data_IF_726750770017
#
_entry.id   IF_726750770017
#
_cell.length_a   1.000
_cell.length_b   1.000
_cell.length_c   1.000
_cell.angle_alpha   90.00
_cell.angle_beta   90.00
_cell.angle_gamma   90.00
#
_symmetry.space_group_name_H-M   'P 1'
#
loop_
_entity.id
_entity.type
_entity.pdbx_description
1 polymer ?
#
# COMPACT_ATOMS: atom_id res chain seq x y z
N UNK A 1 -9.56 -57.04 -7.85
CA UNK A 1 -8.42 -55.83 -7.85
C UNK A 1 -8.56 -54.76 -8.41
N UNK A 2 -8.79 -53.78 -8.09
CA UNK A 2 -9.10 -52.13 -8.74
C UNK A 2 -7.64 -52.18 -10.05
N UNK A 3 -8.30 -52.47 -11.12
CA UNK A 3 -7.46 -51.95 -12.39
C UNK A 3 -6.55 -50.37 -12.14
N UNK A 4 -5.63 -50.88 -12.43
CA UNK A 4 -4.52 -49.17 -12.31
C UNK A 4 -5.20 -48.43 -13.52
N UNK A 5 -5.53 -46.72 -13.00
CA UNK A 5 -5.71 -45.74 -14.05
C UNK A 5 -4.54 -45.82 -15.20
N UNK A 6 -4.76 -45.23 -16.29
CA UNK A 6 -4.27 -45.06 -17.36
C UNK A 6 -3.27 -43.63 -17.04
N UNK A 7 -2.00 -43.33 -17.79
CA UNK A 7 -1.84 -42.39 -17.40
C UNK A 7 -2.30 -41.00 -18.10
N UNK A 8 -3.01 -41.21 -18.94
CA UNK A 8 -4.06 -40.25 -19.54
C UNK A 8 -4.80 -39.63 -18.22
N UNK A 9 -5.40 -40.98 -17.58
CA UNK A 9 -6.47 -40.82 -16.99
C UNK A 9 -6.29 -40.25 -15.34
N UNK A 10 -5.16 -40.37 -14.82
CA UNK A 10 -4.68 -39.99 -13.91
C UNK A 10 -3.79 -38.62 -14.36
N UNK A 11 -3.32 -38.31 -15.69
CA UNK A 11 -3.60 -36.86 -16.09
C UNK A 11 -4.59 -35.74 -16.13
N UNK A 12 -5.43 -36.51 -16.31
CA UNK A 12 -6.94 -35.71 -16.47
C UNK A 12 -7.83 -35.60 -14.72
N UNK A 13 -7.61 -36.39 -14.05
CA UNK A 13 -8.03 -36.39 -12.06
C UNK A 13 -7.01 -35.28 -11.85
N UNK A 14 -5.10 -34.87 -12.22
CA UNK A 14 -4.91 -33.74 -11.93
C UNK A 14 -5.44 -32.64 -12.17
N UNK A 15 -6.09 -32.47 -13.64
CA UNK A 15 -6.21 -31.18 -13.95
C UNK A 15 -8.29 -30.66 -13.28
N UNK A 16 -8.32 -31.87 -12.48
CA UNK A 16 -9.73 -31.11 -11.61
C UNK A 16 -9.80 -30.71 -10.54
N UNK A 17 -8.40 -30.82 -9.93
CA UNK A 17 -8.52 -29.98 -8.18
C UNK A 17 -7.63 -28.83 -8.37
N UNK A 18 -8.40 -27.66 -7.87
CA UNK A 18 -7.68 -26.30 -8.12
C UNK A 18 -6.31 -26.68 -7.40
N UNK A 19 -5.35 -25.97 -7.58
CA UNK A 19 -4.37 -25.95 -7.19
C UNK A 19 -4.59 -25.19 -5.98
N UNK A 20 -3.48 -25.89 -4.35
CA UNK A 20 -4.11 -25.31 -3.01
C UNK A 20 -2.80 -24.05 -2.72
N UNK A 21 -3.45 -23.06 -1.86
CA UNK A 21 -2.16 -22.21 -1.79
C UNK A 21 -2.82 -21.64 -0.21
N UNK A 22 -1.31 -21.73 0.67
CA UNK A 22 -2.03 -21.23 1.64
C UNK A 22 -1.46 -19.68 1.61
N UNK A 23 -2.25 -18.75 2.10
CA UNK A 23 -2.51 -17.24 2.45
C UNK A 23 -1.73 -17.11 3.84
N UNK A 24 -0.52 -16.40 4.39
CA UNK A 24 -0.58 -16.23 5.39
C UNK A 24 -0.01 -14.83 5.29
N UNK A 25 -0.91 -13.57 5.60
CA UNK A 25 -0.80 -12.63 5.32
C UNK A 25 -1.32 -11.45 6.42
N UNK A 26 -1.33 -10.27 6.48
CA UNK A 26 -1.66 -9.33 7.26
C UNK A 26 -3.68 -8.92 6.95
N UNK A 27 -4.32 -9.28 7.74
CA UNK A 27 -5.48 -8.70 7.65
C UNK A 27 -5.54 -8.01 8.88
N UNK A 28 -6.85 -7.03 8.79
CA UNK A 28 -7.23 -5.85 10.02
C UNK A 28 -7.99 -6.67 11.27
N UNK A 29 -8.16 -6.09 12.37
CA UNK A 29 -7.14 -5.52 12.81
C UNK A 29 -5.44 -5.23 13.07
N UNK A 30 -5.14 -4.39 13.60
CA UNK A 30 -5.10 -2.98 12.37
C UNK A 30 -5.39 -2.64 11.33
N UNK A 31 -6.15 -1.71 10.60
CA UNK A 31 -6.44 -1.20 9.45
C UNK A 31 -5.00 -0.19 9.15
N UNK A 32 -4.55 -0.80 8.53
CA UNK A 32 -3.89 -0.60 7.43
C UNK A 32 -3.46 -0.86 5.86
N UNK A 33 -1.99 -0.38 4.97
CA UNK A 33 -2.57 -0.39 3.58
C UNK A 33 -2.62 -2.10 3.41
N UNK A 34 -1.42 -2.22 3.57
CA UNK A 34 -1.15 -4.03 3.61
C UNK A 34 -2.85 -4.93 4.32
N UNK A 35 -2.75 -5.10 5.42
CA UNK A 35 -3.82 -5.35 6.23
C UNK A 35 -5.46 -5.45 5.31
N UNK A 36 -5.62 -3.69 4.47
CA UNK A 36 -6.63 -3.96 3.77
C UNK A 36 -6.44 -4.61 2.22
N UNK A 37 -5.48 -4.66 1.98
CA UNK A 37 -5.49 -5.67 0.60
C UNK A 37 -5.25 -6.94 0.77
N UNK A 38 -4.95 -7.85 2.12
CA UNK A 38 -5.15 -9.05 2.85
C UNK A 38 -6.56 -9.18 3.02
N UNK A 39 -7.03 -7.98 3.21
CA UNK A 39 -8.92 -8.38 3.31
C UNK A 39 -9.27 -8.54 1.66
N UNK A 40 -9.07 -7.62 0.90
CA UNK A 40 -8.96 -7.82 -0.33
C UNK A 40 -9.17 -9.19 -1.03
N UNK A 41 -7.76 -9.55 -1.06
CA UNK A 41 -7.84 -10.65 -1.10
C UNK A 41 -8.38 -11.94 -0.76
N UNK A 42 -8.42 -12.08 0.59
CA UNK A 42 -9.28 -12.88 1.53
C UNK A 42 -10.26 -12.81 0.87
N UNK A 43 -11.16 -11.70 0.39
CA UNK A 43 -12.76 -11.54 0.02
C UNK A 43 -13.10 -11.94 -1.12
N UNK A 44 -11.90 -11.65 -1.87
CA UNK A 44 -12.11 -12.15 -3.41
C UNK A 44 -12.78 -13.11 -3.72
N UNK A 45 -13.55 -13.30 -4.59
CA UNK A 45 -14.66 -14.50 -5.42
C UNK A 45 -13.59 -15.30 -6.43
N UNK A 46 -12.73 -14.20 -6.59
CA UNK A 46 -12.14 -14.69 -7.90
C UNK A 46 -10.87 -15.89 -7.48
N UNK A 47 -10.13 -15.34 -6.71
CA UNK A 47 -9.18 -15.72 -5.76
C UNK A 47 -9.31 -17.16 -5.24
N UNK A 48 -10.74 -17.03 -4.64
CA UNK A 48 -11.75 -18.39 -4.28
C UNK A 48 -11.66 -19.01 -5.40
N UNK A 49 -12.39 -18.66 -6.20
CA UNK A 49 -13.02 -19.45 -7.57
C UNK A 49 -11.73 -20.23 -8.13
N UNK A 50 -10.69 -19.32 -8.74
CA UNK A 50 -9.18 -20.04 -8.96
C UNK A 50 -8.48 -20.66 -8.43
N UNK A 51 -8.06 -21.07 -6.86
CA UNK A 51 -7.30 -21.51 -6.29
C UNK A 51 -8.56 -22.35 -4.74
N UNK A 52 -7.87 -23.27 -4.04
CA UNK A 52 -7.97 -23.91 -3.03
C UNK A 52 -7.35 -22.71 -1.67
N UNK A 53 -8.36 -22.41 -1.26
CA UNK A 53 -7.15 -21.80 -0.61
C UNK A 53 -7.20 -21.72 1.21
N UNK A 54 -6.20 -21.37 1.94
CA UNK A 54 -6.54 -21.80 3.03
C UNK A 54 -5.51 -19.83 3.05
N UNK A 55 -6.00 -19.27 4.90
CA UNK A 55 -5.63 -17.98 5.31
C UNK A 55 -5.43 -18.08 6.47
N UNK A 56 -4.07 -17.72 7.19
CA UNK A 56 -3.39 -17.50 8.34
C UNK A 56 -3.08 -16.01 8.77
N UNK A 57 -4.01 -15.22 9.62
CA UNK A 57 -3.69 -13.74 9.57
C UNK A 57 -2.13 -13.65 10.52
N UNK A 58 -1.36 -12.78 10.29
CA UNK A 58 -0.31 -12.55 10.71
C UNK A 58 -0.41 -11.98 11.99
N UNK A 59 -1.62 -10.96 11.73
CA UNK A 59 -1.71 -9.92 13.10
C UNK A 59 -2.12 -10.85 14.29
N UNK A 60 -1.26 -10.53 15.02
CA UNK A 60 -1.33 -11.26 16.82
C UNK A 60 -2.12 -10.18 17.51
N UNK A 61 -2.48 -9.29 16.76
CA UNK A 61 -2.85 -8.12 17.97
C UNK A 61 -4.12 -8.53 18.16
N UNK A 62 -4.14 -8.81 20.23
CA UNK A 62 -5.22 -8.44 20.53
C UNK A 62 -5.63 -7.20 21.31
N UNK A 63 -6.41 -6.64 20.22
CA UNK A 63 -7.12 -5.27 20.75
C UNK A 63 -6.30 -3.85 20.20
N UNK A 64 -6.63 -2.89 19.98
CA UNK A 64 -5.92 -1.57 19.67
C UNK A 64 -5.01 -1.34 21.36
N UNK A 65 -5.42 -1.74 22.45
CA UNK A 65 -4.67 -1.36 23.83
C UNK A 65 -3.36 -2.33 24.40
N UNK A 66 -2.70 -2.88 23.43
CA UNK A 66 -1.64 -3.55 24.39
C UNK A 66 -0.48 -3.29 23.38
N UNK A 67 -0.50 -1.86 22.56
CA UNK A 67 0.84 -1.45 22.12
C UNK A 67 1.93 -0.71 23.02
N UNK A 68 2.59 -1.14 23.43
CA UNK A 68 3.70 -0.72 24.26
C UNK A 68 4.49 -1.45 25.55
N UNK A 69 3.74 -2.92 25.93
CA UNK A 69 3.97 -3.54 26.82
C UNK A 69 5.06 -5.05 26.62
N UNK A 70 6.05 -5.57 27.04
CA UNK A 70 6.87 -6.71 26.67
C UNK A 70 5.92 -7.80 27.91
N UNK A 71 5.40 -8.63 26.85
CA UNK A 71 4.69 -9.78 28.04
C UNK A 71 5.30 -11.22 27.66
N UNK A 72 5.16 -11.61 28.59
CA UNK A 72 5.75 -12.99 28.25
C UNK A 72 4.29 -13.76 27.32
N UNK A 73 2.94 -12.98 26.85
CA UNK A 73 2.07 -13.23 25.96
C UNK A 73 2.39 -13.53 24.91
N UNK A 74 3.26 -12.47 24.56
CA UNK A 74 3.64 -12.53 22.56
C UNK A 74 4.16 -13.08 22.47
N UNK A 75 5.39 -13.93 23.28
CA UNK A 75 6.24 -15.12 23.04
C UNK A 75 5.57 -16.40 22.39
N UNK A 76 4.69 -16.68 23.22
CA UNK A 76 4.26 -17.64 23.38
C UNK A 76 2.61 -17.59 22.39
N UNK A 77 2.32 -16.51 22.06
CA UNK A 77 1.22 -16.10 21.01
C UNK A 77 1.95 -16.20 19.38
N UNK A 78 3.32 -15.99 19.36
CA UNK A 78 4.49 -16.05 18.66
C UNK A 78 4.67 -17.48 18.43
N UNK A 79 5.11 -18.46 18.84
CA UNK A 79 5.26 -19.54 19.21
C UNK A 79 4.25 -20.36 18.55
N UNK A 80 2.76 -20.09 18.89
CA UNK A 80 1.13 -20.73 18.41
C UNK A 80 1.47 -20.47 16.90
N UNK A 81 1.23 -19.17 16.94
CA UNK A 81 1.41 -19.12 15.48
C UNK A 81 2.08 -19.88 14.42
N UNK A 82 3.58 -20.07 14.62
CA UNK A 82 4.67 -21.31 14.14
C UNK A 82 4.02 -22.64 14.45
N UNK A 83 3.35 -22.81 15.31
CA UNK A 83 2.83 -23.94 15.44
C UNK A 83 1.62 -24.69 14.46
N UNK A 84 0.85 -23.67 14.08
CA UNK A 84 -0.43 -23.04 13.43
C UNK A 84 0.14 -23.59 11.93
N UNK A 85 1.23 -22.63 11.17
CA UNK A 85 1.22 -22.26 10.10
C UNK A 85 1.99 -23.72 9.93
N UNK A 86 2.81 -24.75 10.71
CA UNK A 86 3.45 -25.94 10.62
C UNK A 86 2.45 -26.71 10.35
N UNK A 87 1.21 -26.43 11.27
CA UNK A 87 -0.02 -27.78 11.71
C UNK A 87 -0.70 -27.44 9.90
N UNK A 88 -1.09 -26.25 9.60
CA UNK A 88 -1.64 -26.37 8.14
C UNK A 88 -1.04 -26.30 7.32
N UNK A 89 0.35 -26.00 6.82
CA UNK A 89 1.55 -26.80 5.63
C UNK A 89 0.85 -28.49 5.42
N UNK A 90 1.27 -29.11 6.87
CA UNK A 90 1.43 -30.62 6.90
C UNK A 90 -0.17 -31.04 6.68
N UNK A 91 -1.25 -30.65 7.08
CA UNK A 91 -2.78 -30.80 6.95
C UNK A 91 -3.16 -30.34 5.28
N UNK A 92 -3.12 -29.54 4.58
CA UNK A 92 -3.17 -29.01 3.61
C UNK A 92 -2.30 -29.07 2.59
N UNK A 93 -0.78 -29.36 2.90
CA UNK A 93 0.28 -29.63 1.81
C UNK A 93 -0.01 -29.19 0.27
N UNK A 94 0.06 -27.54 0.73
CA UNK A 94 -0.14 -26.42 -0.25
C UNK A 94 0.69 -26.61 -1.68
N UNK A 95 0.17 -26.06 -2.76
CA UNK A 95 1.50 -26.18 -3.77
C UNK A 95 2.46 -25.51 -3.80
N UNK A 96 1.89 -24.08 -3.27
CA UNK A 96 2.73 -22.36 -2.95
C UNK A 96 1.85 -22.08 -1.41
N UNK A 97 2.77 -21.21 -1.12
CA UNK A 97 2.20 -20.07 0.25
C UNK A 97 2.74 -19.03 0.02
N UNK A 98 1.55 -18.27 0.18
CA UNK A 98 2.09 -16.58 -0.15
C UNK A 98 1.75 -16.09 0.82
N UNK A 99 3.36 -15.00 1.12
CA UNK A 99 2.87 -14.55 2.26
C UNK A 99 3.39 -12.97 2.70
N UNK A 100 3.05 -12.14 3.30
CA UNK A 100 3.65 -10.57 3.07
C UNK A 100 4.50 -10.11 3.77
N UNK A 101 5.45 -10.56 4.22
CA UNK A 101 6.63 -10.00 4.56
C UNK A 101 6.63 -8.77 5.06
N UNK A 102 7.49 -8.21 6.45
CA UNK A 102 7.56 -6.94 6.45
C UNK A 102 9.90 -6.76 6.22
N UNK A 103 10.15 -5.84 5.33
CA UNK A 103 11.72 -5.77 4.89
C UNK A 103 12.27 -4.96 5.96
N UNK A 104 12.11 -4.05 7.00
CA UNK A 104 12.72 -3.23 7.77
C UNK A 104 11.98 -3.81 9.68
N UNK A 105 12.85 -3.54 10.64
CA UNK A 105 12.58 -3.16 11.51
C UNK A 105 12.23 -4.74 12.54
N UNK A 106 11.54 -4.78 13.54
CA UNK A 106 11.23 -5.87 14.57
C UNK A 106 10.04 -6.78 13.52
N UNK A 107 9.58 -6.33 12.90
CA UNK A 107 8.40 -7.17 12.23
C UNK A 107 9.35 -8.10 11.08
N UNK A 108 10.57 -7.78 10.50
CA UNK A 108 11.06 -8.46 9.57
C UNK A 108 11.89 -9.64 9.81
N UNK A 109 12.23 -9.58 11.50
CA UNK A 109 12.74 -10.65 12.07
C UNK A 109 11.83 -11.53 12.56
N UNK A 110 11.22 -11.36 12.75
CA UNK A 110 9.82 -12.05 12.95
C UNK A 110 9.00 -12.82 11.57
N UNK A 111 9.04 -11.92 10.70
CA UNK A 111 8.73 -12.72 8.92
C UNK A 111 9.63 -13.40 8.85
N UNK A 112 11.14 -13.22 9.16
CA UNK A 112 12.39 -14.16 8.79
C UNK A 112 12.20 -15.41 9.32
N UNK A 113 11.91 -15.30 10.47
CA UNK A 113 11.53 -17.30 10.70
C UNK A 113 10.92 -17.80 10.20
N UNK A 114 9.46 -17.01 10.37
CA UNK A 114 8.42 -17.73 9.35
C UNK A 114 8.22 -18.47 8.31
N UNK A 115 9.53 -17.41 7.27
CA UNK A 115 9.58 -17.92 5.70
C UNK A 115 10.66 -18.57 6.04
N UNK A 116 11.26 -18.80 7.24
CA UNK A 116 12.47 -19.99 7.28
C UNK A 116 12.16 -20.77 7.29
N UNK A 117 10.97 -21.04 8.02
CA UNK A 117 10.00 -22.56 8.81
C UNK A 117 9.48 -22.85 7.53
N UNK A 118 8.76 -21.68 6.60
CA UNK A 118 8.01 -22.42 5.52
C UNK A 118 8.90 -22.94 4.35
N UNK A 119 9.95 -22.37 4.20
CA UNK A 119 10.78 -22.97 3.67
C UNK A 119 11.71 -24.27 3.79
N UNK A 120 12.31 -24.37 4.95
CA UNK A 120 12.32 -25.75 5.69
C UNK A 120 11.57 -26.67 5.25
N UNK A 121 10.40 -26.87 5.24
CA UNK A 121 9.11 -27.95 5.17
C UNK A 121 9.51 -27.69 3.97
N UNK A 122 9.83 -26.94 2.63
CA UNK A 122 10.16 -27.63 1.27
C UNK A 122 9.09 -26.88 0.54
N UNK A 123 8.49 -25.56 0.90
CA UNK A 123 7.24 -25.05 0.41
C UNK A 123 7.77 -24.20 -0.52
N UNK A 124 7.41 -24.26 -1.37
CA UNK A 124 7.28 -23.23 -2.91
C UNK A 124 6.82 -21.54 -1.96
N UNK A 125 7.63 -20.71 -1.77
CA UNK A 125 7.40 -19.55 -1.32
C UNK A 125 7.42 -18.10 -2.31
N UNK A 126 6.31 -17.18 -2.35
CA UNK A 126 5.91 -15.93 -3.20
C UNK A 126 5.68 -15.12 -1.77
N UNK A 127 6.77 -14.06 -2.21
CA UNK A 127 6.65 -12.54 -0.76
C UNK A 127 6.51 -11.80 -2.12
N UNK A 128 5.28 -11.18 -1.28
CA UNK A 128 4.38 -10.06 -1.80
C UNK A 128 4.97 -8.64 -0.69
N UNK A 129 5.99 -7.45 -1.35
CA UNK A 129 6.58 -6.99 -0.54
C UNK A 129 5.20 -5.50 -0.73
N UNK A 130 4.68 -5.03 0.35
CA UNK A 130 3.95 -3.84 0.72
C UNK A 130 4.35 -2.51 1.31
N UNK A 131 5.92 -2.82 1.56
CA UNK A 131 6.59 -1.87 2.20
C UNK A 131 8.14 -1.96 1.82
N UNK A 132 9.20 -1.04 2.05
CA UNK A 132 10.06 -0.93 1.22
C UNK A 132 10.80 -0.45 2.49
N UNK A 133 12.78 -0.54 1.78
CA UNK A 133 13.62 -0.24 2.71
C UNK A 133 14.69 -1.23 3.58
N UNK A 134 14.85 -2.30 2.45
CA UNK A 134 15.63 -3.35 2.26
C UNK A 134 17.95 -2.28 1.66
N UNK A 135 17.09 -1.44 0.96
CA UNK A 135 18.30 -0.68 0.13
C UNK A 135 18.60 0.31 1.23
N UNK A 136 17.98 1.22 2.69
CA UNK A 136 18.58 1.67 3.38
C UNK A 136 19.09 0.99 4.55
N UNK A 137 19.26 -0.61 4.62
CA UNK A 137 19.80 -1.71 5.63
C UNK A 137 20.84 -2.44 5.19
N UNK A 138 21.26 -2.43 3.51
CA UNK A 138 21.61 -3.63 3.03
C UNK A 138 23.30 -3.30 3.51
N UNK A 139 23.99 -2.40 3.73
CA UNK A 139 25.14 -1.56 4.19
C UNK A 139 25.55 -2.52 5.26
N UNK A 140 24.44 -2.71 6.38
CA UNK A 140 24.91 -3.64 7.82
C UNK A 140 24.74 -4.64 7.40
N UNK A 141 26.27 -5.64 8.15
CA UNK A 141 26.76 -6.64 7.78
C UNK A 141 25.62 -7.61 8.62
N UNK A 142 24.90 -7.52 9.41
CA UNK A 142 24.21 -8.43 10.03
C UNK A 142 22.91 -8.42 8.99
N UNK A 143 22.26 -7.29 8.60
CA UNK A 143 20.92 -7.36 8.11
C UNK A 143 21.59 -7.54 6.59
N UNK A 144 22.16 -7.38 5.79
CA UNK A 144 23.16 -8.32 4.80
C UNK A 144 22.49 -9.41 4.76
N UNK A 145 23.10 -10.19 5.30
CA UNK A 145 23.38 -11.82 5.63
C UNK A 145 22.19 -12.28 5.75
N UNK A 146 20.98 -11.19 6.40
CA UNK A 146 19.61 -11.87 6.47
C UNK A 146 18.71 -11.73 5.71
N UNK A 147 19.02 -10.32 4.82
CA UNK A 147 18.32 -10.16 3.18
C UNK A 147 18.74 -11.28 2.47
N UNK A 148 20.11 -11.75 2.20
CA UNK A 148 20.36 -12.89 1.46
C UNK A 148 19.75 -14.23 1.97
N UNK A 149 19.50 -13.96 3.16
CA UNK A 149 18.99 -15.77 3.81
C UNK A 149 17.46 -15.08 2.99
N UNK A 150 16.36 -14.09 3.70
CA UNK A 150 15.33 -13.83 3.37
C UNK A 150 14.75 -14.15 1.83
N UNK A 151 15.60 -13.44 0.89
CA UNK A 151 15.26 -13.56 -0.25
C UNK A 151 15.56 -15.15 -0.93
N UNK A 152 16.36 -15.83 -0.81
CA UNK A 152 16.88 -17.16 -0.95
C UNK A 152 15.85 -17.48 -1.46
N UNK A 153 15.59 -18.21 -2.66
CA UNK A 153 14.68 -19.58 -3.01
C UNK A 153 13.04 -19.05 -2.93
N UNK A 154 12.89 -18.12 -3.80
CA UNK A 154 11.08 -17.57 -3.43
C UNK A 154 11.08 -16.31 -4.46
N UNK A 155 10.02 -16.33 -4.93
CA UNK A 155 9.65 -15.15 -6.08
C UNK A 155 8.88 -14.51 -5.22
N UNK A 156 9.13 -13.37 -5.76
CA UNK A 156 8.66 -11.95 -5.03
C UNK A 156 7.53 -11.04 -5.95
N UNK A 157 6.47 -10.21 -5.49
CA UNK A 157 5.86 -9.35 -6.10
C UNK A 157 5.93 -8.42 -5.48
N UNK A 158 6.16 -7.33 -6.23
CA UNK A 158 6.65 -5.73 -5.48
C UNK A 158 4.92 -4.91 -6.29
N UNK A 159 4.60 -3.76 -5.67
CA UNK A 159 4.09 -2.61 -6.09
C UNK A 159 4.08 -1.99 -7.10
N UNK A 160 5.17 -2.20 -7.78
CA UNK A 160 6.01 -1.38 -8.60
C UNK A 160 6.97 -2.08 -9.36
N UNK A 161 7.23 -1.34 -10.22
CA UNK A 161 8.85 -1.51 -11.25
C UNK A 161 9.82 -0.69 -10.85
N UNK A 162 9.90 0.54 -10.11
CA UNK A 162 10.35 1.38 -9.03
C UNK A 162 10.83 0.25 -8.01
N UNK A 163 10.16 -0.27 -7.14
CA UNK A 163 10.69 -0.84 -6.24
C UNK A 163 11.60 -1.86 -6.05
N UNK A 164 12.15 -2.31 -7.46
CA UNK A 164 12.84 -3.22 -8.05
C UNK A 164 14.28 -3.08 -7.37
N UNK A 165 14.56 -1.90 -7.48
CA UNK A 165 15.72 -1.06 -7.12
C UNK A 165 16.03 -1.38 -5.51
N UNK A 166 15.25 -1.36 -4.82
CA UNK A 166 15.22 -1.46 -3.14
C UNK A 166 15.41 -2.99 -3.01
N UNK A 167 15.45 -4.05 -3.52
CA UNK A 167 15.58 -5.35 -3.43
C UNK A 167 16.80 -5.82 -4.40
N UNK A 168 16.83 -5.50 -5.55
CA UNK A 168 17.92 -5.25 -6.11
C UNK A 168 19.33 -6.61 -6.12
N UNK A 169 20.20 -6.30 -4.82
CA UNK A 169 20.80 -6.98 -4.03
C UNK A 169 20.79 -8.33 -4.54
N UNK A 170 19.62 -8.54 -3.61
CA UNK A 170 19.19 -9.69 -3.07
C UNK A 170 18.31 -10.77 -4.51
N UNK A 171 17.72 -10.43 -4.94
CA UNK A 171 16.75 -10.76 -5.90
C UNK A 171 16.94 -10.85 -7.15
N UNK A 172 16.98 -11.70 -8.16
CA UNK A 172 16.67 -11.79 -9.50
C UNK A 172 15.69 -10.96 -10.38
N UNK A 173 15.70 -9.97 -11.34
CA UNK A 173 14.94 -9.54 -12.06
C UNK A 173 13.80 -10.23 -12.46
N UNK A 174 13.96 -11.86 -13.01
CA UNK A 174 13.44 -12.89 -13.43
C UNK A 174 12.12 -13.77 -12.26
N UNK A 175 12.95 -13.24 -11.03
CA UNK A 175 12.29 -13.70 -9.68
C UNK A 175 10.97 -12.59 -9.32
N UNK A 176 11.28 -11.91 -9.97
CA UNK A 176 10.25 -10.42 -9.39
C UNK A 176 9.35 -9.97 -10.38
N UNK A 177 7.81 -10.16 -10.16
CA UNK A 177 6.41 -9.78 -10.37
C UNK A 177 6.04 -8.43 -10.13
N UNK A 178 5.47 -7.57 -11.13
CA UNK A 178 4.95 -6.26 -10.90
C UNK A 178 3.74 -6.42 -10.74
N UNK A 179 2.61 -6.24 -9.39
CA UNK A 179 1.34 -6.32 -9.08
C UNK A 179 0.81 -5.14 -8.10
N UNK A 180 0.37 -4.10 -8.92
CA UNK A 180 0.14 -2.96 -8.55
C UNK A 180 -1.27 -2.88 -7.36
N UNK A 181 -0.96 -2.12 -6.25
CA UNK A 181 -2.90 -2.51 -5.42
C UNK A 181 -4.07 -1.94 -6.42
N UNK A 182 -4.88 -2.26 -5.81
CA UNK A 182 -6.12 -1.48 -6.67
C UNK A 182 -6.95 -1.51 -5.34
N UNK A 183 -8.10 -0.94 -5.08
CA UNK A 183 -9.20 -0.34 -4.62
C UNK A 183 -10.20 -0.58 -4.90
N UNK A 184 -11.37 -1.02 -4.53
CA UNK A 184 -12.98 -1.09 -4.44
C UNK A 184 -13.45 0.44 -5.31
N UNK A 185 -14.11 0.41 -7.12
CA UNK A 185 -15.03 1.86 -7.24
C UNK A 185 -15.97 1.52 -6.91
N UNK A 186 -16.24 2.44 -5.89
CA UNK A 186 -17.51 2.33 -5.21
C UNK A 186 -18.31 4.08 -5.68
N UNK A 187 -17.38 4.55 -6.83
CA UNK A 187 -18.30 5.49 -6.84
C UNK A 187 -18.66 5.88 -8.17
N UNK A 188 -20.04 5.60 -8.60
CA UNK A 188 -20.53 6.00 -10.18
C UNK A 188 -20.01 7.59 -10.48
N UNK A 189 -20.12 8.15 -11.79
CA UNK A 189 -19.77 9.22 -12.01
C UNK A 189 -19.59 10.76 -11.08
N UNK A 190 -18.60 10.89 -10.62
CA UNK A 190 -18.17 12.17 -9.42
C UNK A 190 -19.40 13.02 -10.20
N UNK A 191 -20.03 13.99 -9.20
CA UNK A 191 -20.63 15.33 -10.05
C UNK A 191 -19.55 16.29 -9.93
N UNK A 192 -19.99 16.97 -10.87
CA UNK A 192 -19.05 17.70 -11.17
C UNK A 192 -19.00 18.81 -9.97
N UNK A 193 -17.46 19.11 -9.23
CA UNK A 193 -16.83 20.29 -8.66
C UNK A 193 -17.18 21.27 -9.04
N UNK A 194 -17.85 22.35 -7.89
CA UNK A 194 -17.95 23.22 -7.82
C UNK A 194 -16.87 24.39 -8.71
N UNK A 195 -17.36 24.58 -9.77
CA UNK A 195 -17.05 26.01 -10.81
C UNK A 195 -17.00 27.40 -10.01
N UNK A 196 -15.55 27.83 -8.99
CA UNK A 196 -16.29 28.81 -8.26
C UNK A 196 -15.52 28.90 -6.57
N UNK A 197 -14.64 29.96 -6.18
CA UNK A 197 -13.91 29.82 -4.59
C UNK A 197 -12.66 29.32 -4.81
N UNK A 198 -12.49 29.46 -3.65
CA UNK A 198 -10.98 29.11 -3.72
C UNK A 198 -10.48 27.22 -3.95
N UNK A 199 -9.43 27.18 -4.54
CA UNK A 199 -8.70 25.65 -4.53
C UNK A 199 -8.96 24.73 -3.18
N UNK A 200 -9.49 23.76 -3.33
CA UNK A 200 -9.24 22.94 -2.07
C UNK A 200 -8.58 21.67 -1.85
N UNK A 201 -7.54 22.06 -1.19
CA UNK A 201 -6.36 21.46 -1.38
C UNK A 201 -6.56 20.60 0.38
N UNK A 202 -6.71 18.91 -0.01
CA UNK A 202 -6.66 17.27 1.00
C UNK A 202 -5.52 17.38 1.17
N UNK A 203 -4.95 17.01 2.72
CA UNK A 203 -4.03 16.34 3.18
C UNK A 203 -4.55 15.08 4.07
N UNK A 204 -4.61 13.69 3.75
CA UNK A 204 -5.17 12.68 3.53
C UNK A 204 -4.28 11.79 4.59
N UNK A 205 -3.53 11.67 5.47
CA UNK A 205 -2.64 10.71 6.11
C UNK A 205 -2.81 10.70 7.51
N UNK A 206 -2.47 9.58 8.39
CA UNK A 206 -1.60 9.58 9.52
C UNK A 206 -1.18 11.23 10.27
N UNK A 207 -1.18 12.17 10.86
CA UNK A 207 -0.22 13.02 11.50
C UNK A 207 1.11 12.86 11.48
N UNK A 208 2.05 12.19 10.21
CA UNK A 208 3.41 11.91 10.75
C UNK A 208 4.23 12.85 9.81
N UNK A 209 5.42 13.12 10.52
CA UNK A 209 6.43 13.52 10.32
C UNK A 209 6.70 12.84 8.54
N UNK A 210 7.14 12.08 8.80
CA UNK A 210 7.22 11.53 7.57
C UNK A 210 6.40 11.34 6.06
N UNK A 211 5.30 11.57 6.34
CA UNK A 211 4.12 11.79 5.34
C UNK A 211 4.11 13.31 5.10
N UNK A 212 5.01 14.15 5.15
CA UNK A 212 5.11 15.44 4.78
C UNK A 212 3.84 16.48 5.20
N UNK A 213 3.76 16.05 6.42
CA UNK A 213 3.12 17.39 7.26
C UNK A 213 3.60 18.48 7.28
N UNK A 214 5.02 18.83 8.01
CA UNK A 214 5.46 20.07 7.59
C UNK A 214 5.70 20.93 6.31
N UNK A 215 6.53 19.89 5.81
CA UNK A 215 6.94 20.29 4.29
C UNK A 215 5.35 20.59 3.55
N UNK A 216 3.79 20.37 4.15
CA UNK A 216 3.02 21.06 3.09
C UNK A 216 2.62 22.08 3.96
N UNK A 217 2.44 22.24 5.20
CA UNK A 217 2.42 23.24 6.11
C UNK A 217 3.85 24.67 5.48
N UNK A 218 4.22 24.41 5.18
CA UNK A 218 5.91 25.35 4.79
C UNK A 218 5.27 25.98 3.08
N UNK A 219 4.91 24.56 2.80
CA UNK A 219 4.47 25.32 1.25
C UNK A 219 3.14 25.78 0.93
N UNK A 220 2.21 25.58 1.85
CA UNK A 220 1.34 26.66 1.73
C UNK A 220 1.30 28.10 2.65
N UNK A 221 2.46 28.25 3.69
CA UNK A 221 2.75 29.35 3.87
C UNK A 221 3.54 30.35 3.07
N UNK A 222 4.15 29.93 1.77
CA UNK A 222 4.84 29.70 0.78
C UNK A 222 3.90 30.36 -0.14
N UNK A 223 2.75 29.75 -0.71
CA UNK A 223 1.42 29.89 -1.55
C UNK A 223 0.91 31.29 -0.97
N UNK A 224 0.80 31.60 0.05
CA UNK A 224 0.04 32.30 0.84
C UNK A 224 0.64 33.90 0.75
N UNK A 225 1.98 33.94 -0.51
CA UNK A 225 2.34 35.11 -0.04
C UNK A 225 2.24 35.70 -1.82
N UNK A 226 1.35 34.51 -2.48
CA UNK A 226 1.70 34.80 -3.97
C UNK A 226 -0.37 35.09 -4.36
N UNK A 227 -1.08 33.87 -3.74
CA UNK A 227 -2.55 34.16 -3.26
C UNK A 227 -3.23 33.71 -2.42
N UNK A 228 -4.52 34.11 -2.47
CA UNK A 228 -5.20 33.82 -1.39
C UNK A 228 -5.94 32.70 -1.50
N UNK A 229 -6.43 32.34 -2.89
CA UNK A 229 -7.47 31.43 -3.77
C UNK A 229 -7.50 30.13 -3.20
N UNK A 230 -6.97 29.61 -1.96
CA UNK A 230 -7.42 28.20 -1.47
C UNK A 230 -7.73 28.16 -0.19
N UNK A 231 -7.90 26.65 0.28
CA UNK A 231 -8.34 26.70 1.98
C UNK A 231 -7.48 24.80 1.79
N UNK A 232 -6.91 24.36 2.67
CA UNK A 232 -6.41 23.38 2.45
C UNK A 232 -7.00 22.53 4.06
N UNK A 233 -7.62 21.32 4.35
CA UNK A 233 -7.95 20.16 5.32
C UNK A 233 -7.00 19.22 5.77
N UNK A 234 -6.44 19.10 6.55
CA UNK A 234 -5.49 18.32 7.05
C UNK A 234 -6.44 17.15 7.81
N UNK A 235 -6.92 16.06 7.32
CA UNK A 235 -7.39 14.64 7.73
C UNK A 235 -6.43 13.72 8.09
N UNK A 236 -6.37 13.31 9.25
CA UNK A 236 -5.61 12.01 9.90
C UNK A 236 -5.69 11.77 11.10
N UNK A 237 -5.46 11.17 12.08
CA UNK A 237 -5.11 10.99 13.28
C UNK A 237 -3.48 11.53 13.59
N UNK A 238 -3.41 12.30 14.27
CA UNK A 238 -2.03 12.67 15.30
C UNK A 238 -1.41 11.48 16.02
N UNK A 239 -0.12 11.62 15.29
CA UNK A 239 0.60 10.36 15.77
C UNK A 239 2.36 10.88 16.04
N UNK A 240 3.16 11.06 15.32
CA UNK A 240 4.47 11.83 16.12
C UNK A 240 3.98 13.25 16.32
N UNK A 241 3.56 13.88 15.07
CA UNK A 241 3.33 15.52 15.11
C UNK A 241 2.60 16.07 16.59
N UNK A 242 3.04 16.89 17.11
CA UNK A 242 2.22 17.31 18.03
C UNK A 242 0.90 18.48 17.35
N UNK A 243 -0.15 18.03 18.50
CA UNK A 243 -1.24 19.07 17.53
C UNK A 243 -1.05 19.97 17.94
N UNK A 244 -0.76 20.75 19.25
CA UNK A 244 -0.54 22.34 19.32
C UNK A 244 0.13 23.29 18.94
N UNK A 245 1.69 22.16 18.67
CA UNK A 245 2.64 22.45 17.77
C UNK A 245 2.71 23.07 16.60
N UNK A 246 1.77 22.11 15.85
CA UNK A 246 1.40 22.32 14.55
C UNK A 246 0.25 23.26 14.01
N UNK A 247 -0.66 23.50 15.28
CA UNK A 247 -1.33 24.79 15.48
C UNK A 247 -0.85 26.20 15.84
N UNK A 248 0.20 26.17 16.44
CA UNK A 248 0.68 27.35 16.38
C UNK A 248 1.78 27.68 15.38
N UNK A 249 2.13 26.75 14.51
CA UNK A 249 2.66 26.95 13.30
C UNK A 249 1.37 27.77 12.53
N UNK A 250 0.65 27.13 12.24
CA UNK A 250 -0.28 27.67 11.60
C UNK A 250 -0.69 28.76 11.44
N UNK A 251 -0.98 29.43 12.70
CA UNK A 251 -1.10 30.68 13.42
C UNK A 251 0.20 31.68 12.92
N UNK A 252 1.56 31.10 13.24
CA UNK A 252 2.95 31.77 12.98
C UNK A 252 2.76 32.07 11.54
N UNK A 253 2.45 31.31 10.53
CA UNK A 253 2.39 31.32 9.11
C UNK A 253 1.17 32.40 8.95
N UNK A 254 -0.11 32.74 9.42
CA UNK A 254 -1.09 33.64 9.06
C UNK A 254 -1.81 32.45 8.60
N UNK A 255 -2.70 31.12 8.48
CA UNK A 255 -3.08 30.62 7.63
C UNK A 255 -4.26 29.91 8.56
N UNK A 256 -4.58 30.46 9.60
CA UNK A 256 -5.78 30.32 10.49
C UNK A 256 -6.75 30.30 9.94
N UNK A 257 -7.25 31.18 8.41
CA UNK A 257 -8.15 31.57 7.87
C UNK A 257 -8.72 30.68 6.69
N UNK A 258 -7.67 29.33 6.28
CA UNK A 258 -7.17 28.41 4.97
C UNK A 258 -6.84 27.40 5.73
N UNK A 259 -6.50 27.05 6.75
CA UNK A 259 -5.46 25.65 6.88
C UNK A 259 -6.92 24.92 8.37
N UNK A 260 -6.82 23.70 8.35
CA UNK A 260 -7.70 23.10 8.83
C UNK A 260 -7.70 21.95 9.40
N UNK A 261 -7.98 21.30 10.83
CA UNK A 261 -7.35 20.31 11.03
C UNK A 261 -8.56 19.64 11.88
N UNK A 262 -9.28 17.84 11.03
CA UNK A 262 -10.51 17.38 11.66
C UNK A 262 -10.49 16.14 12.18
N UNK A 263 -8.74 15.88 12.32
CA UNK A 263 -8.58 14.69 13.17
C UNK A 263 -8.67 13.51 12.20
N UNK A 264 -8.47 12.12 12.61
CA UNK A 264 -8.91 10.83 11.67
C UNK A 264 -10.47 10.76 11.36
N UNK A 265 -10.62 10.39 9.92
CA UNK A 265 -12.37 10.34 9.66
C UNK A 265 -11.99 8.67 8.98
N UNK A 266 -12.90 8.37 9.04
CA UNK A 266 -13.38 6.45 8.21
C UNK A 266 -14.72 6.68 7.40
N UNK A 267 -15.09 5.96 6.57
CA UNK A 267 -16.00 5.51 6.02
C UNK A 267 -16.12 6.79 5.12
N UNK A 268 -17.97 7.14 5.10
CA UNK A 268 -18.31 7.96 5.06
C UNK A 268 -18.02 9.53 5.27
N UNK A 269 -17.49 9.75 6.13
CA UNK A 269 -16.80 10.91 6.77
C UNK A 269 -15.49 11.26 5.99
N UNK A 270 -14.65 10.14 5.96
CA UNK A 270 -13.62 10.62 5.14
C UNK A 270 -13.65 10.67 3.13
N UNK A 271 -14.98 9.83 2.53
CA UNK A 271 -15.66 10.01 1.24
C UNK A 271 -15.79 11.56 1.31
N UNK A 272 -16.74 12.27 2.15
CA UNK A 272 -16.96 13.50 2.34
C UNK A 272 -15.77 14.85 1.76
N UNK A 273 -14.66 14.81 2.27
CA UNK A 273 -13.84 15.41 2.23
C UNK A 273 -12.75 15.10 0.68
N UNK A 274 -12.76 13.63 0.13
CA UNK A 274 -12.50 13.43 -0.86
C UNK A 274 -13.59 13.75 -2.06
N UNK A 275 -14.60 13.88 -1.54
CA UNK A 275 -15.58 14.41 -2.95
C UNK A 275 -15.30 15.64 -2.62
N UNK A 276 -15.17 16.27 -1.71
CA UNK A 276 -15.23 17.82 -2.11
C UNK A 276 -13.49 18.41 -2.27
N UNK A 277 -12.57 17.69 -2.35
CA UNK A 277 -11.38 18.45 -2.44
C UNK A 277 -11.35 18.08 -4.08
N UNK A 278 -10.23 19.52 -4.60
CA UNK A 278 -10.38 19.35 -5.85
C UNK A 278 -8.40 19.06 -6.12
N UNK A 279 -7.94 18.78 -5.18
CA UNK A 279 -6.26 18.50 -5.28
C UNK A 279 -5.91 17.49 -3.83
N UNK A 280 -5.85 16.24 -4.15
CA UNK A 280 -4.73 15.85 -3.18
C UNK A 280 -2.82 16.68 -3.13
N UNK A 281 -2.75 16.74 -1.93
CA UNK A 281 -1.38 17.08 -1.80
C UNK A 281 -0.95 15.99 -0.58
N UNK A 282 0.29 15.13 -1.29
CA UNK A 282 0.44 13.91 -0.45
C UNK A 282 2.65 13.81 -0.73
N UNK A 283 2.70 14.59 0.04
CA UNK A 283 4.79 15.05 -0.18
C UNK A 283 4.85 13.78 1.10
N UNK A 284 4.81 12.14 1.01
CA UNK A 284 5.65 11.64 1.80
C UNK A 284 6.91 11.33 1.47
N UNK A 285 7.29 11.60 2.82
CA UNK A 285 9.13 11.26 2.66
C UNK A 285 9.33 9.29 2.20
N UNK A 286 8.35 8.68 2.54
CA UNK A 286 8.55 7.10 3.27
C UNK A 286 7.20 6.45 2.49
N UNK A 287 7.25 6.06 1.02
CA UNK A 287 5.84 5.73 0.77
C UNK A 287 6.22 4.29 -0.42
N UNK A 288 5.33 2.96 -0.19
CA UNK A 288 5.91 2.34 -1.32
C UNK A 288 4.94 2.07 -2.68
N UNK A 289 3.70 2.77 -2.18
CA UNK A 289 2.91 2.83 -3.40
C UNK A 289 1.61 4.22 -3.33
N UNK A 290 1.26 4.01 -2.06
CA UNK A 290 0.32 5.30 -1.61
C UNK A 290 -1.17 5.09 -2.57
N UNK A 291 -1.70 3.82 -1.52
CA UNK A 291 -3.43 3.98 -1.76
C UNK A 291 -3.75 5.34 -1.63
N UNK A 292 -3.70 6.51 -0.95
CA UNK A 292 -4.54 7.52 -0.69
C UNK A 292 -4.35 8.39 -1.88
N UNK A 293 -3.71 7.76 -2.92
CA UNK A 293 -3.68 8.73 -4.36
C UNK A 293 -4.75 8.28 -5.21
N UNK A 294 -4.88 7.00 -5.08
CA UNK A 294 -6.15 6.18 -5.94
C UNK A 294 -7.48 6.22 -4.96
N UNK A 295 -7.74 5.99 -3.74
CA UNK A 295 -8.52 7.33 -3.71
C UNK A 295 -8.93 8.57 -3.92
N UNK A 296 -8.42 9.21 -3.71
CA UNK A 296 -8.31 11.04 -4.74
C UNK A 296 -8.63 10.64 -5.98
N UNK A 297 -7.89 10.12 -6.80
CA UNK A 297 -8.08 9.67 -8.45
C UNK A 297 -9.66 9.58 -8.71
N UNK A 298 -10.18 8.48 -7.40
CA UNK A 298 -11.49 8.08 -7.59
C UNK A 298 -12.33 8.99 -7.85
N UNK A 299 -12.37 10.07 -7.04
CA UNK A 299 -13.05 11.20 -6.85
C UNK A 299 -12.23 12.43 -7.95
N UNK A 300 -11.83 11.92 -8.84
CA UNK A 300 -11.10 13.31 -10.19
C UNK A 300 -10.41 14.38 -9.09
N UNK A 301 -9.68 13.75 -8.34
CA UNK A 301 -8.84 14.87 -7.40
C UNK A 301 -7.47 14.59 -8.42
N UNK A 302 -7.15 16.18 -8.53
CA UNK A 302 -5.49 16.34 -8.95
C UNK A 302 -4.90 15.88 -8.23
N UNK A 303 -3.58 14.97 -8.20
CA UNK A 303 -2.48 14.77 -7.46
C UNK A 303 -1.21 15.61 -7.09
N UNK A 304 -0.80 15.91 -6.03
CA UNK A 304 0.47 16.39 -6.09
C UNK A 304 1.50 15.58 -4.87
N UNK A 305 2.14 14.73 -5.46
CA UNK A 305 3.04 14.34 -4.61
C UNK A 305 4.49 13.80 -4.71
N UNK A 306 5.25 13.44 -4.28
CA UNK A 306 6.77 13.15 -4.26
C UNK A 306 7.04 12.05 -5.00
N UNK A 307 8.14 12.19 -6.19
CA UNK A 307 9.04 11.02 -6.99
C UNK A 307 9.47 10.06 -5.48
N UNK A 308 8.51 9.24 -4.73
CA UNK A 308 9.12 8.30 -4.28
C UNK A 308 8.59 7.10 -4.37
N UNK A 309 9.02 5.61 -4.23
CA UNK A 309 8.38 4.36 -4.10
C UNK A 309 7.92 4.35 -5.44
N UNK A 310 6.48 3.77 -5.07
CA UNK A 310 5.72 3.37 -6.96
C UNK A 310 5.02 4.87 -6.91
N UNK A 311 4.79 5.70 -5.97
CA UNK A 311 4.03 7.05 -6.31
C UNK A 311 3.97 7.37 -8.02
N UNK A 312 5.30 7.51 -8.73
CA UNK A 312 5.65 7.43 -10.19
C UNK A 312 4.70 6.73 -11.57
N UNK A 313 4.40 5.51 -10.79
CA UNK A 313 3.65 4.47 -11.88
C UNK A 313 2.25 5.13 -11.50
N UNK A 314 1.87 5.58 -10.47
CA UNK A 314 0.19 6.20 -9.95
C UNK A 314 0.07 7.40 -10.94
N UNK A 315 1.03 8.50 -10.97
CA UNK A 315 0.65 10.00 -11.46
C UNK A 315 1.99 9.60 -12.50
N UNK A 316 1.07 10.61 -13.66
CA UNK A 316 1.23 10.82 -14.99
C UNK A 316 1.59 12.39 -14.73
N UNK A 317 3.13 12.44 -14.92
CA UNK A 317 3.74 13.89 -14.98
C UNK A 317 2.81 14.80 -15.83
N UNK A 318 2.26 16.05 -14.99
CA UNK A 318 1.71 17.25 -15.76
C UNK A 318 0.33 16.57 -16.61
N UNK A 319 0.40 15.29 -16.34
CA UNK A 319 -1.54 14.79 -17.04
C UNK A 319 -2.58 14.35 -15.95
N UNK A 320 -1.81 13.57 -14.53
CA UNK A 320 -2.70 13.26 -13.83
C UNK A 320 -2.27 14.12 -12.64
N UNK A 321 -1.22 14.94 -12.39
CA UNK A 321 -0.96 15.50 -11.37
C UNK A 321 0.21 16.07 -11.79
N UNK A 322 1.31 16.33 -10.66
CA UNK A 322 2.18 16.61 -10.81
C UNK A 322 3.34 15.52 -9.53
N UNK A 323 4.74 15.64 -9.49
CA UNK A 323 5.92 15.02 -9.02
C UNK A 323 6.27 16.14 -8.57
N UNK A 324 6.88 15.75 -7.20
CA UNK A 324 7.75 16.79 -6.73
C UNK A 324 8.70 16.06 -5.63
N UNK A 325 9.85 17.01 -5.49
CA UNK A 325 11.60 16.20 -4.97
C UNK A 325 10.48 16.41 -3.71
N UNK A 326 11.09 15.30 -2.54
CA UNK A 326 11.16 14.77 -1.26
C UNK A 326 11.67 16.35 -0.49
N UNK A 327 10.85 17.27 0.38
CA UNK A 327 11.33 18.18 1.45
C UNK A 327 11.82 19.13 0.89
N UNK A 328 10.40 19.41 -0.15
CA UNK A 328 10.76 20.65 -1.10
C UNK A 328 9.56 21.05 -1.32
N UNK A 329 9.33 22.32 0.24
CA UNK A 329 8.37 23.19 -0.09
C UNK A 329 7.84 24.03 -1.00
N UNK A 330 9.07 24.48 -1.30
CA UNK A 330 9.11 25.78 -2.62
C UNK A 330 8.18 24.80 -3.98
N UNK A 331 8.98 23.67 -4.57
CA UNK A 331 8.49 23.21 -5.39
C UNK A 331 6.84 22.45 -5.59
N UNK A 332 6.49 22.03 -4.02
CA UNK A 332 4.96 21.82 -3.72
C UNK A 332 4.24 23.01 -3.53
N UNK A 333 4.76 24.53 -3.20
CA UNK A 333 4.30 25.65 -2.85
C UNK A 333 3.53 26.13 -5.00
N UNK A 334 5.06 25.75 -5.49
CA UNK A 334 5.01 26.16 -7.50
C UNK A 334 3.87 25.18 -7.76
N UNK A 335 4.03 24.26 -7.81
CA UNK A 335 2.80 23.08 -8.33
C UNK A 335 1.53 23.53 -8.01
N UNK A 336 1.31 23.85 -6.21
CA UNK A 336 0.30 24.41 -6.14
C UNK A 336 -0.63 25.18 -6.71
N UNK A 337 0.37 26.02 -6.43
CA UNK A 337 0.35 27.72 -7.29
C UNK A 337 -0.12 27.69 -9.02
N UNK A 338 0.36 26.56 -9.71
CA UNK A 338 0.01 26.29 -11.22
C UNK A 338 -1.89 25.95 -11.25
N UNK A 339 -2.28 25.35 -10.19
CA UNK A 339 -3.31 24.80 -10.21
C UNK A 339 -4.65 25.66 -9.33
N UNK A 340 -4.26 26.87 -8.60
CA UNK A 340 -4.87 27.86 -8.03
C UNK A 340 -5.22 28.35 -9.22
N UNK A 341 -3.96 28.88 -10.26
CA UNK A 341 -4.27 30.17 -10.96
C UNK A 341 -4.77 29.31 -12.05
N UNK A 342 -4.71 27.97 -12.51
CA UNK A 342 -5.44 27.39 -13.89
C UNK A 342 -6.61 26.31 -13.25
N UNK A 343 -7.78 26.39 -13.25
CA UNK A 343 -8.68 25.21 -12.77
C UNK A 343 -9.14 24.62 -13.34
N UNK A 344 -9.03 25.15 -14.74
CA UNK A 344 -9.25 24.01 -16.18
C UNK A 344 -8.49 23.21 -16.17
N UNK A 345 -6.91 23.42 -15.75
CA UNK A 345 -5.80 22.53 -15.48
C UNK A 345 -6.28 21.16 -14.80
N UNK A 346 -6.32 21.60 -13.24
CA UNK A 346 -6.80 20.87 -12.46
C UNK A 346 -7.73 19.87 -12.69
N UNK A 347 -9.02 19.91 -13.07
CA UNK A 347 -10.15 19.81 -13.82
C UNK A 347 -9.78 18.25 -14.81
N UNK A 348 -9.20 19.04 -15.45
CA UNK A 348 -8.27 17.69 -16.78
C UNK A 348 -7.89 17.10 -15.92
N UNK A 349 -6.41 17.49 -15.19
CA UNK A 349 -5.99 16.46 -14.28
C UNK A 349 -6.64 15.41 -13.46
N UNK A 350 -7.86 16.05 -12.38
CA UNK A 350 -8.71 15.16 -11.81
C UNK A 350 -9.60 13.82 -12.82
N UNK A 351 -9.76 14.50 -13.89
CA UNK A 351 -10.26 13.62 -14.74
C UNK A 351 -10.04 12.40 -15.54
N UNK A 352 -8.25 13.00 -15.95
CA UNK A 352 -7.61 11.95 -16.30
C UNK A 352 -7.03 11.16 -15.27
N UNK A 353 -6.55 11.40 -13.93
CA UNK A 353 -6.43 10.89 -12.93
C UNK A 353 -7.05 9.83 -13.17
N UNK A 354 -8.55 10.18 -12.77
CA UNK A 354 -9.74 8.86 -12.48
C UNK A 354 -9.59 7.86 -13.25
N UNK A 355 -9.71 8.38 -14.79
CA UNK A 355 -9.17 7.03 -15.96
C UNK A 355 -8.74 6.37 -15.80
N UNK A 356 -7.24 7.25 -15.37
CA UNK A 356 -6.13 5.85 -15.35
C UNK A 356 -6.38 5.17 -14.17
N UNK A 357 -6.87 5.81 -12.99
CA UNK A 357 -7.79 5.03 -12.11
C UNK A 357 -8.83 3.45 -12.06
N UNK A 358 -9.64 3.72 -13.05
CA UNK A 358 -10.67 2.77 -13.84
C UNK A 358 -9.58 2.03 -14.09
N UNK A 359 -8.65 2.63 -15.36
CA UNK A 359 -8.32 1.28 -16.45
C UNK A 359 -6.73 0.30 -15.52
N UNK A 360 -6.52 1.03 -14.64
CA UNK A 360 -5.21 0.14 -13.98
C UNK A 360 -5.45 -0.13 -12.51
N UNK A 361 -6.33 0.69 -12.04
CA UNK A 361 -5.93 0.48 -9.82
C UNK A 361 -7.40 -0.11 -9.36
N UNK A 362 -8.62 -0.37 -9.87
CA UNK A 362 -9.49 -0.92 -8.83
C UNK A 362 -9.42 -2.49 -8.68
N UNK A 363 -10.33 -2.80 -7.68
CA UNK A 363 -9.65 -3.88 -7.23
C UNK A 363 -10.16 -4.72 -8.32
N UNK A 364 -11.05 -4.99 -9.02
CA UNK A 364 -11.45 -6.34 -10.10
C UNK A 364 -10.38 -6.06 -10.99
N UNK A 365 -9.17 -5.35 -11.15
CA UNK A 365 -8.25 -5.09 -11.70
C UNK A 365 -6.81 -5.70 -11.28
N UNK A 366 -6.72 -5.40 -10.24
CA UNK A 366 -5.80 -6.12 -8.90
C UNK A 366 -6.20 -7.47 -9.02
N UNK A 367 -7.44 -8.01 -8.59
CA UNK A 367 -7.38 -8.95 -8.33
C UNK A 367 -7.07 -10.12 -10.06
N UNK A 368 -7.64 -9.98 -10.96
CA UNK A 368 -7.15 -10.27 -11.95
C UNK A 368 -5.87 -10.74 -12.23
N UNK A 369 -5.04 -9.60 -12.23
CA UNK A 369 -3.61 -9.47 -12.52
C UNK A 369 -3.06 -10.32 -11.16
N UNK A 370 -3.51 -10.43 -9.95
CA UNK A 370 -2.57 -11.14 -9.03
C UNK A 370 -3.20 -12.61 -8.95
N UNK A 371 -4.24 -12.71 -9.11
CA UNK A 371 -4.99 -14.13 -10.02
C UNK A 371 -3.91 -14.84 -11.52
N UNK A 372 -3.87 -14.25 -12.01
CA UNK A 372 -2.86 -14.17 -13.26
C UNK A 372 -1.25 -14.57 -13.03
N UNK A 373 -1.09 -13.70 -12.04
CA UNK A 373 0.76 -13.90 -11.36
C UNK A 373 0.60 -15.08 -10.74
N UNK A 374 -0.27 -15.35 -9.89
CA UNK A 374 -0.12 -16.83 -8.98
C UNK A 374 -0.34 -17.93 -10.00
N UNK A 375 -1.33 -18.12 -10.72
CA UNK A 375 -1.42 -19.14 -11.66
C UNK A 375 -0.43 -19.67 -12.25
N UNK A 376 0.14 -18.42 -12.84
CA UNK A 376 1.59 -18.45 -13.88
C UNK A 376 3.12 -19.21 -12.56
N UNK A 377 2.76 -18.68 -11.48
CA UNK A 377 4.07 -19.02 -10.76
C UNK A 377 3.55 -20.31 -10.47
N UNK A 378 2.30 -21.27 -10.47
CA UNK A 378 2.15 -22.67 -10.67
C UNK A 378 2.73 -23.23 -11.41
N UNK A 379 2.90 -22.70 -12.75
CA UNK A 379 2.71 -23.27 -13.93
C UNK A 379 4.51 -23.69 -14.26
N UNK A 380 5.26 -22.69 -13.60
CA UNK A 380 6.72 -22.69 -13.54
C UNK A 380 7.04 -23.59 -13.01
N UNK A 381 6.34 -25.32 -12.58
CA UNK A 381 6.94 -25.81 -11.59
C UNK A 381 8.00 -26.81 -12.05
#
# INVERSE_FOLDING_TARGET
MPVPMSHTEQSEVKRMTKPRILFIMHMPPPVHGAAMMGQYIHDSALVKGSFDCRFINLAIARGLKDVGHFRFGKAADYLRLLATIRREIRAFSPDLVYVTPNTVGVPFFKDLVITGLIKSMGCRVVAHYHNKGVATRQDRWLDDRLYRLAFRNQKNILLSERLFADISRYADRRDVYIVPNGIPSTVGTPSPKASGGPLRILFLSNMMAAKGVWTLLEALSILSRTTTGFTCDFVGEWKDVDSEAFKAKIDEYALSSRVFCHGGKFGSDKEAFLRAADVLAFPSESEAFGLVLLEAMQYSCACIATDEGGIPDIIDEGRTGFLVPKNDPQALATALGKLVADRALCASMGCEGRKKFLEKFTLDVFERNFTATLASLLEQS
#
